data_IF_499227979606
#
_entry.id   IF_499227979606
#
_cell.length_a   1.000
_cell.length_b   1.000
_cell.length_c   1.000
_cell.angle_alpha   90.00
_cell.angle_beta   90.00
_cell.angle_gamma   90.00
#
_symmetry.space_group_name_H-M   'P 1'
#
loop_
_entity.id
_entity.type
_entity.pdbx_description
1 polymer ?
#
# COMPACT_ATOMS: atom_id res chain seq x y z
N UNK A 1 9.04 15.63 14.87
CA UNK A 1 8.20 16.26 14.30
C UNK A 1 7.53 15.62 13.12
N UNK A 2 6.17 15.53 12.95
CA UNK A 2 5.51 14.98 11.58
C UNK A 2 5.86 16.14 11.14
N UNK A 3 6.07 15.28 9.54
CA UNK A 3 6.21 16.49 8.70
C UNK A 3 4.44 16.19 7.79
N UNK A 4 3.89 16.91 7.07
CA UNK A 4 2.57 16.83 6.18
C UNK A 4 2.93 15.28 5.34
N UNK A 5 2.42 14.64 4.62
CA UNK A 5 2.85 13.56 3.74
C UNK A 5 3.00 13.94 2.32
N UNK A 6 2.43 15.10 1.74
CA UNK A 6 3.20 15.92 0.95
C UNK A 6 4.36 16.47 0.74
N UNK A 7 5.02 16.81 1.91
CA UNK A 7 6.24 16.92 1.82
C UNK A 7 7.47 15.68 2.25
N UNK A 8 6.81 14.98 2.02
CA UNK A 8 7.46 13.23 2.20
C UNK A 8 8.20 12.52 1.49
N UNK A 9 7.47 13.05 0.09
CA UNK A 9 7.74 12.92 -0.96
C UNK A 9 8.10 13.51 -2.59
N UNK A 10 9.01 13.17 -2.83
CA UNK A 10 9.53 13.91 -4.19
C UNK A 10 10.26 12.76 -5.51
N UNK A 11 9.65 12.98 -5.81
CA UNK A 11 9.85 11.95 -7.18
C UNK A 11 10.94 12.55 -8.04
N UNK A 12 11.44 13.00 -8.30
CA UNK A 12 12.57 14.05 -8.45
C UNK A 12 13.77 13.67 -7.90
N UNK A 13 13.81 13.45 -6.33
CA UNK A 13 15.30 13.30 -5.83
C UNK A 13 15.00 11.28 -5.58
N UNK A 14 13.72 10.85 -5.76
CA UNK A 14 13.83 9.47 -5.73
C UNK A 14 12.11 8.89 -6.41
N UNK A 15 12.27 7.98 -7.16
CA UNK A 15 10.68 7.35 -7.10
C UNK A 15 10.30 6.25 -6.21
N UNK A 16 11.62 5.92 -5.41
CA UNK A 16 11.12 4.56 -4.28
C UNK A 16 11.27 4.89 -3.39
N UNK A 17 10.20 4.16 -2.78
CA UNK A 17 9.65 4.11 -1.16
C UNK A 17 9.09 3.16 -0.22
N UNK A 18 10.09 3.34 0.87
CA UNK A 18 9.75 2.28 1.88
C UNK A 18 8.54 2.90 2.47
N UNK A 19 7.47 2.43 2.96
CA UNK A 19 5.72 2.60 3.43
C UNK A 19 6.13 1.31 4.36
N UNK A 20 5.55 1.60 5.46
CA UNK A 20 5.05 0.75 6.74
C UNK A 20 3.74 1.37 6.87
N UNK A 21 3.07 -0.01 7.78
CA UNK A 21 1.82 0.27 8.51
C UNK A 21 1.60 -0.58 9.57
N UNK A 22 1.70 -0.44 10.52
CA UNK A 22 1.28 -1.07 12.11
C UNK A 22 0.00 -0.46 12.46
N UNK A 23 -0.63 -1.60 12.84
CA UNK A 23 -2.20 -1.90 14.11
C UNK A 23 -1.14 -1.98 15.33
N UNK A 24 -2.01 -0.80 16.03
CA UNK A 24 -1.32 -0.95 17.09
C UNK A 24 -2.94 -1.21 18.48
N UNK A 25 -2.65 -1.26 19.50
CA UNK A 25 -3.94 -2.28 21.02
C UNK A 25 -4.51 -3.24 20.49
N UNK A 26 -3.24 -4.00 19.57
CA UNK A 26 -4.47 -5.72 19.34
C UNK A 26 -5.38 -5.70 18.69
N UNK A 27 -5.29 -4.84 17.40
CA UNK A 27 -6.33 -4.59 16.23
C UNK A 27 -5.78 -5.64 15.21
N UNK A 28 -5.45 -6.27 15.42
CA UNK A 28 -4.27 -7.38 15.04
C UNK A 28 -4.61 -7.23 13.05
N UNK A 29 -3.71 -6.85 12.25
CA UNK A 29 -4.01 -6.77 10.58
C UNK A 29 -4.12 -8.58 10.41
N UNK A 30 -3.54 -9.27 11.19
CA UNK A 30 -3.50 -10.66 10.72
C UNK A 30 -3.23 -11.67 11.84
N UNK A 31 -2.68 -12.91 11.54
CA UNK A 31 -2.38 -13.92 12.49
C UNK A 31 -3.75 -14.23 13.94
N UNK A 32 -2.33 -15.23 14.77
CA UNK A 32 -3.90 -15.85 16.03
C UNK A 32 -3.81 -14.74 17.01
N UNK A 33 -5.27 -14.35 17.60
CA UNK A 33 -5.02 -13.69 18.43
C UNK A 33 -5.26 -14.97 19.68
N UNK A 34 -4.84 -14.85 20.28
CA UNK A 34 -4.78 -16.38 21.69
C UNK A 34 -5.86 -15.55 23.19
N UNK A 35 -6.39 -14.11 22.64
CA UNK A 35 -7.67 -13.94 23.38
C UNK A 35 -9.11 -14.27 23.35
N UNK A 36 -9.17 -13.96 21.66
CA UNK A 36 -10.33 -13.89 20.99
C UNK A 36 -10.37 -15.48 20.42
N UNK A 37 -9.33 -16.14 20.95
CA UNK A 37 -8.89 -17.74 20.48
C UNK A 37 -9.14 -17.92 18.49
N UNK A 38 -8.97 -16.79 17.59
CA UNK A 38 -9.09 -17.10 16.33
C UNK A 38 -7.96 -16.41 15.92
N UNK A 39 -7.80 -17.46 14.36
CA UNK A 39 -6.75 -17.11 13.28
C UNK A 39 -7.15 -16.27 12.45
N UNK A 40 -6.75 -14.39 12.01
CA UNK A 40 -6.74 -13.57 10.81
C UNK A 40 -5.97 -14.18 9.83
N UNK A 41 -5.12 -14.95 10.04
CA UNK A 41 -4.22 -15.14 8.66
C UNK A 41 -5.01 -15.17 7.60
N UNK A 42 -6.15 -15.23 7.06
CA UNK A 42 -7.09 -15.58 5.90
C UNK A 42 -6.86 -13.73 5.18
N UNK A 43 -6.94 -12.92 5.93
CA UNK A 43 -6.61 -11.81 5.70
C UNK A 43 -5.58 -11.14 5.00
N UNK A 44 -4.51 -11.88 5.26
CA UNK A 44 -2.85 -11.87 4.37
C UNK A 44 -3.33 -11.28 3.05
N UNK A 45 -3.72 -12.50 2.26
CA UNK A 45 -4.18 -12.74 0.98
C UNK A 45 -4.59 -10.91 0.48
N UNK A 46 -5.78 -11.22 1.06
CA UNK A 46 -6.97 -9.99 0.96
C UNK A 46 -6.34 -8.44 1.32
N UNK A 47 -5.19 -8.37 1.95
CA UNK A 47 -4.59 -7.25 2.12
C UNK A 47 -3.23 -7.15 0.39
N UNK A 48 -2.48 -8.26 0.37
CA UNK A 48 -2.30 -8.27 -0.65
C UNK A 48 -2.69 -7.86 -2.22
N UNK A 49 -4.04 -8.37 -2.27
CA UNK A 49 -4.91 -8.17 -3.46
C UNK A 49 -5.05 -6.55 -3.64
N UNK A 50 -5.65 -6.17 -2.66
CA UNK A 50 -5.98 -4.72 -2.26
C UNK A 50 -4.56 -3.86 -3.05
N UNK A 51 -3.58 -4.28 -1.89
CA UNK A 51 -2.13 -3.34 -2.54
C UNK A 51 -2.11 -3.26 -4.13
N UNK A 52 -1.95 -4.45 -4.38
CA UNK A 52 -1.84 -4.75 -5.78
C UNK A 52 -2.80 -4.02 -6.95
N UNK A 53 -4.46 -4.15 -6.61
CA UNK A 53 -5.25 -3.47 -7.23
C UNK A 53 -5.24 -1.99 -7.17
N UNK A 54 -4.24 -1.20 -5.95
CA UNK A 54 -4.17 0.18 -5.49
C UNK A 54 -2.68 0.51 -6.29
N UNK A 55 -2.01 -0.42 -6.45
CA UNK A 55 -0.91 -0.35 -7.35
C UNK A 55 -1.28 0.38 -8.96
N UNK A 56 -1.78 -0.74 -9.25
CA UNK A 56 -2.81 -0.97 -10.41
C UNK A 56 -3.82 0.48 -10.91
N UNK A 57 -4.31 1.29 -10.15
CA UNK A 57 -4.71 2.29 -9.88
C UNK A 57 -4.17 3.38 -9.89
N UNK A 58 -3.47 3.37 -9.38
CA UNK A 58 -2.28 4.70 -9.29
C UNK A 58 -1.05 4.74 -10.04
N UNK A 59 -0.51 3.90 -10.76
CA UNK A 59 0.53 3.59 -11.17
C UNK A 59 1.88 3.76 -10.50
N UNK A 60 1.68 3.09 -9.49
CA UNK A 60 2.60 2.38 -8.54
C UNK A 60 2.99 0.91 -8.75
N UNK A 61 4.32 1.02 -8.65
CA UNK A 61 4.91 -0.55 -9.15
C UNK A 61 5.23 -0.82 -7.26
N UNK A 62 4.81 -2.59 -7.33
CA UNK A 62 5.36 -2.78 -5.98
C UNK A 62 6.55 -3.60 -6.32
N UNK A 63 7.87 -3.10 -5.93
CA UNK A 63 9.01 -3.63 -5.96
C UNK A 63 9.64 -4.69 -4.90
N UNK A 64 9.04 -4.64 -3.41
CA UNK A 64 9.00 -5.93 -2.02
C UNK A 64 7.81 -5.70 -1.56
N UNK A 65 7.00 -6.62 -0.64
CA UNK A 65 6.67 -6.17 -0.11
C UNK A 65 6.30 -7.37 1.07
N UNK A 66 6.23 -7.20 2.51
CA UNK A 66 6.61 -7.99 3.67
C UNK A 66 5.04 -7.71 4.41
N UNK A 67 4.19 -8.81 4.92
CA UNK A 67 2.86 -9.02 5.48
C UNK A 67 3.24 -9.83 6.61
N UNK A 68 3.17 -8.99 7.92
CA UNK A 68 3.16 -9.96 9.06
C UNK A 68 1.81 -9.37 9.54
N UNK A 69 1.68 -10.22 10.79
CA UNK A 69 0.48 -10.15 12.06
C UNK A 69 -0.03 -8.59 12.27
N UNK A 70 1.10 -7.81 12.80
CA UNK A 70 0.85 -6.62 13.41
C UNK A 70 0.93 -5.65 12.35
N UNK A 71 1.79 -5.59 11.05
CA UNK A 71 2.05 -4.52 10.52
C UNK A 71 2.60 -5.18 8.51
N UNK A 72 2.62 -4.40 7.82
CA UNK A 72 3.11 -4.82 6.79
C UNK A 72 3.99 -3.60 6.23
N UNK A 73 5.50 -3.91 4.99
CA UNK A 73 5.93 -3.22 4.79
C UNK A 73 5.86 -3.36 3.03
N UNK A 74 5.98 -2.18 2.42
CA UNK A 74 5.80 -2.04 0.64
C UNK A 74 7.10 -1.25 0.19
N UNK A 75 8.03 -1.98 -0.66
CA UNK A 75 8.82 -0.83 -1.38
C UNK A 75 8.51 -0.82 -2.77
N UNK A 76 8.33 0.67 -2.87
CA UNK A 76 7.26 1.15 -4.04
C UNK A 76 8.25 2.03 -4.72
N UNK A 77 7.42 1.54 -6.35
CA UNK A 77 8.25 2.90 -7.26
C UNK A 77 7.23 3.31 -7.45
N UNK A 78 7.23 5.34 -7.94
CA UNK A 78 6.15 6.05 -8.49
C UNK A 78 6.27 5.87 -10.03
N UNK A 79 5.31 4.91 -10.99
CA UNK A 79 6.09 4.71 -12.01
C UNK A 79 5.25 6.60 -12.88
N UNK A 80 6.25 7.52 -13.18
CA UNK A 80 6.29 8.98 -13.24
C UNK A 80 5.87 8.36 -15.04
N UNK A 81 6.38 7.98 -15.32
CA UNK A 81 6.61 7.68 -17.14
C UNK A 81 4.77 6.55 -17.68
N UNK A 82 4.57 6.32 -16.67
CA UNK A 82 3.30 5.35 -16.90
C UNK A 82 1.78 6.85 -16.73
N UNK A 83 1.83 7.23 -15.70
CA UNK A 83 1.13 8.32 -15.19
C UNK A 83 1.21 9.60 -16.27
N UNK A 84 2.19 9.71 -16.45
CA UNK A 84 2.18 11.05 -17.57
C UNK A 84 1.71 10.66 -19.27
N UNK A 85 1.42 9.30 -19.23
CA UNK A 85 0.74 8.60 -20.58
C UNK A 85 -0.87 8.77 -20.09
N UNK A 86 -1.66 8.82 -19.37
CA UNK A 86 -2.52 8.83 -18.65
C UNK A 86 -3.27 10.00 -19.42
N UNK A 87 -4.70 9.64 -20.30
CA UNK A 87 -5.24 10.98 -20.26
C UNK A 87 -6.26 11.05 -19.26
N UNK A 88 -7.55 12.71 -19.05
CA UNK A 88 -8.07 12.18 -17.77
C UNK A 88 -8.63 11.48 -17.74
N UNK A 89 -9.95 10.80 -18.78
CA UNK A 89 -10.51 9.41 -19.25
C UNK A 89 -10.01 8.89 -18.62
N UNK A 90 -9.36 8.06 -18.90
CA UNK A 90 -8.03 7.46 -17.78
C UNK A 90 -7.58 7.59 -16.63
N UNK A 91 -7.60 8.39 -16.00
CA UNK A 91 -7.29 8.45 -14.68
C UNK A 91 -8.43 8.24 -14.01
N UNK A 92 -10.00 8.97 -14.29
CA UNK A 92 -11.39 8.88 -13.89
C UNK A 92 -11.51 7.47 -13.94
N UNK A 93 -11.60 6.79 -15.04
CA UNK A 93 -12.14 5.14 -15.17
C UNK A 93 -11.25 4.49 -14.20
N UNK A 94 -9.85 4.91 -13.91
CA UNK A 94 -9.06 4.10 -13.05
C UNK A 94 -9.18 4.42 -11.49
N UNK A 95 -9.78 5.37 -11.35
CA UNK A 95 -10.36 6.35 -9.64
C UNK A 95 -12.03 5.26 -9.59
N UNK A 96 -12.15 5.40 -10.90
CA UNK A 96 -13.87 4.28 -10.75
C UNK A 96 -13.71 2.82 -9.74
N UNK A 97 -12.32 2.57 -9.80
CA UNK A 97 -12.41 1.05 -9.20
C UNK A 97 -11.86 0.99 -8.03
N UNK A 98 -11.92 2.11 -7.41
CA UNK A 98 -11.92 2.18 -5.87
C UNK A 98 -12.63 1.58 -4.75
#
# INVERSE_FOLDING_TARGET
MTLPRKQLICAESTPYYHVTSRCVRRAFLCGYDNYAKRSYEHRKPWVLDKTKQLASIFTIDICAYAIMSNHYHLVLHINMAQNSRLSDEAVVSRWQQL
#
